data_IF_569276604561
#
_entry.id   IF_569276604561
#
_cell.length_a   1.000
_cell.length_b   1.000
_cell.length_c   1.000
_cell.angle_alpha   90.00
_cell.angle_beta   90.00
_cell.angle_gamma   90.00
#
_symmetry.space_group_name_H-M   'P 1'
#
loop_
_entity.id
_entity.type
_entity.pdbx_description
1 polymer ?
#
# COMPACT_ATOMS: atom_id res chain seq x y z
N UNK A 1 -5.13 7.19 26.76
CA UNK A 1 -4.15 8.30 27.08
C UNK A 1 -4.59 9.58 26.90
N UNK A 2 -4.64 10.20 25.32
CA UNK A 2 -4.64 11.83 25.41
C UNK A 2 -5.76 12.58 25.88
N UNK A 3 -6.71 11.85 25.30
CA UNK A 3 -7.99 12.33 26.12
C UNK A 3 -7.64 12.43 27.79
N UNK A 4 -7.32 11.43 28.22
CA UNK A 4 -7.20 11.14 29.05
C UNK A 4 -6.27 12.49 30.30
N UNK A 5 -5.35 12.83 29.51
CA UNK A 5 -4.46 13.50 29.64
C UNK A 5 -4.72 15.12 29.37
N UNK A 6 -6.36 15.25 29.30
CA UNK A 6 -6.51 16.62 28.89
C UNK A 6 -6.78 17.09 27.36
N UNK A 7 -6.10 16.36 26.50
CA UNK A 7 -5.70 17.28 25.08
C UNK A 7 -7.24 16.67 24.39
N UNK A 8 -7.92 17.49 23.72
CA UNK A 8 -8.86 17.40 22.07
C UNK A 8 -7.99 16.96 21.43
N UNK A 9 -8.15 15.48 21.15
CA UNK A 9 -8.07 14.91 20.07
C UNK A 9 -9.07 14.01 19.60
N UNK A 10 -9.21 13.86 17.81
CA UNK A 10 -9.87 13.28 17.28
C UNK A 10 -9.08 11.80 16.85
N UNK A 11 -10.18 10.77 16.14
CA UNK A 11 -9.89 9.86 15.66
C UNK A 11 -10.13 9.55 14.44
N UNK A 12 -9.28 9.29 13.07
CA UNK A 12 -9.09 9.78 11.79
C UNK A 12 -8.81 8.61 11.23
N UNK A 13 -9.66 7.53 10.87
CA UNK A 13 -9.14 6.19 10.36
C UNK A 13 -10.16 5.64 8.82
N UNK A 14 -9.56 4.48 7.98
CA UNK A 14 -10.30 4.65 7.06
C UNK A 14 -11.82 3.96 6.50
N UNK A 15 -12.23 3.66 8.41
CA UNK A 15 -13.57 3.03 8.52
C UNK A 15 -14.51 4.36 9.23
N UNK A 16 -13.91 5.14 9.51
CA UNK A 16 -14.73 6.88 10.06
C UNK A 16 -15.28 7.29 8.58
N UNK A 17 -16.83 7.70 9.14
CA UNK A 17 -17.81 8.00 8.24
C UNK A 17 -17.08 9.18 7.44
N UNK A 18 -17.63 9.13 6.14
CA UNK A 18 -16.97 10.65 5.24
C UNK A 18 -17.43 11.75 5.63
N UNK A 19 -18.33 12.42 6.32
CA UNK A 19 -18.88 13.53 6.86
C UNK A 19 -17.94 13.65 8.02
N UNK A 20 -18.00 12.69 9.12
CA UNK A 20 -17.03 12.83 10.36
C UNK A 20 -15.69 12.89 9.49
N UNK A 21 -15.15 12.90 9.18
CA UNK A 21 -13.80 12.90 8.14
C UNK A 21 -13.59 14.40 8.20
N UNK A 22 -14.45 15.15 7.42
CA UNK A 22 -14.63 16.53 7.27
C UNK A 22 -14.78 17.12 8.62
N UNK A 23 -15.50 17.14 9.35
CA UNK A 23 -15.94 17.23 10.52
C UNK A 23 -14.48 17.40 11.17
N UNK A 24 -14.26 16.21 11.26
CA UNK A 24 -12.37 16.37 11.88
C UNK A 24 -11.11 16.90 11.50
N UNK A 25 -11.39 17.01 9.89
CA UNK A 25 -10.43 17.95 9.37
C UNK A 25 -10.53 19.20 9.59
N UNK A 26 -11.59 20.03 9.30
CA UNK A 26 -12.11 21.37 9.84
C UNK A 26 -11.82 21.59 11.44
N UNK A 27 -11.83 20.93 12.28
CA UNK A 27 -11.76 20.98 13.46
C UNK A 27 -10.38 21.26 13.75
N UNK A 28 -9.25 20.43 13.56
CA UNK A 28 -8.05 20.20 12.95
C UNK A 28 -7.54 21.98 12.36
N UNK A 29 -7.97 21.97 11.16
CA UNK A 29 -7.70 23.63 10.65
C UNK A 29 -8.20 24.34 11.76
N UNK A 30 -9.33 24.37 12.11
CA UNK A 30 -9.35 25.66 12.84
C UNK A 30 -8.85 25.83 14.37
N UNK A 31 -7.76 25.06 14.84
CA UNK A 31 -7.35 24.89 15.67
C UNK A 31 -8.06 24.51 17.01
N UNK A 32 -9.66 23.47 16.55
CA UNK A 32 -10.56 23.08 17.90
C UNK A 32 -10.25 22.19 18.34
N UNK A 33 -9.12 21.38 18.11
CA UNK A 33 -8.40 19.70 18.06
C UNK A 33 -7.03 20.10 18.41
N UNK A 34 -6.32 19.55 18.95
CA UNK A 34 -4.70 19.82 19.58
C UNK A 34 -4.29 18.61 18.57
N UNK A 35 -4.86 17.63 17.80
CA UNK A 35 -4.25 16.52 17.20
C UNK A 35 -5.26 15.39 16.32
N UNK A 36 -4.94 15.12 15.20
CA UNK A 36 -5.56 14.00 14.95
C UNK A 36 -5.04 13.11 14.71
N UNK A 37 -5.83 11.71 15.42
CA UNK A 37 -4.90 10.29 15.57
C UNK A 37 -5.55 9.58 14.61
N UNK A 38 -4.60 9.40 13.18
CA UNK A 38 -5.02 8.99 11.53
C UNK A 38 -4.39 7.65 11.88
N UNK A 39 -4.71 7.08 10.46
CA UNK A 39 -3.61 6.25 9.94
C UNK A 39 -3.63 6.68 8.51
N UNK A 40 -3.16 5.76 7.80
CA UNK A 40 -3.20 6.42 6.05
C UNK A 40 -3.96 6.88 5.84
N UNK A 41 -5.36 6.61 6.54
CA UNK A 41 -6.39 7.59 5.38
C UNK A 41 -6.47 9.21 5.54
N UNK A 42 -6.02 9.67 6.51
CA UNK A 42 -5.42 11.20 6.41
C UNK A 42 -5.00 11.29 4.93
N UNK A 43 -5.41 11.39 3.54
CA UNK A 43 -5.45 11.16 2.44
C UNK A 43 -4.29 12.63 2.29
N UNK A 44 -3.75 12.44 0.42
CA UNK A 44 -3.36 13.43 -0.06
C UNK A 44 -4.54 14.80 -0.67
N UNK A 45 -3.66 15.86 -0.15
CA UNK A 45 -4.75 17.11 -0.31
C UNK A 45 -4.75 17.84 1.27
N UNK A 46 -4.92 16.88 2.58
CA UNK A 46 -5.06 17.67 3.57
C UNK A 46 -3.92 18.81 4.06
N UNK A 47 -4.11 20.23 3.75
CA UNK A 47 -3.28 21.11 3.91
C UNK A 47 -3.89 21.93 5.29
N UNK A 48 -2.45 22.02 5.79
CA UNK A 48 -2.73 22.86 7.13
C UNK A 48 -1.23 23.38 7.39
N UNK A 49 -1.39 25.22 7.05
CA UNK A 49 0.03 25.65 7.11
C UNK A 49 0.55 25.69 8.37
N UNK A 50 -0.11 25.87 9.84
CA UNK A 50 0.57 25.74 10.84
C UNK A 50 0.18 24.93 11.67
N UNK A 51 0.16 23.40 10.53
CA UNK A 51 0.82 22.31 11.54
C UNK A 51 1.92 21.90 11.98
N UNK A 52 1.99 22.11 13.39
CA UNK A 52 3.04 22.33 14.41
C UNK A 52 4.18 20.74 14.27
N UNK A 53 3.33 20.01 15.00
CA UNK A 53 4.19 18.78 14.45
C UNK A 53 3.65 17.71 13.47
N UNK A 54 4.75 16.39 13.09
CA UNK A 54 3.56 15.00 13.20
C UNK A 54 4.02 13.84 13.48
N UNK A 55 3.83 13.31 14.29
CA UNK A 55 4.64 12.00 15.14
C UNK A 55 3.80 10.36 14.47
N UNK A 56 4.98 9.92 14.12
CA UNK A 56 4.54 8.66 13.89
C UNK A 56 5.02 7.36 14.97
N UNK A 57 3.60 6.71 14.80
CA UNK A 57 3.84 5.68 16.01
C UNK A 57 3.66 4.53 14.64
N UNK A 58 4.74 4.40 14.90
CA UNK A 58 5.35 3.14 13.68
C UNK A 58 5.55 3.95 12.38
N UNK A 59 6.89 3.11 12.06
CA UNK A 59 7.18 3.79 10.79
C UNK A 59 6.57 3.48 9.44
N UNK A 60 6.04 4.52 8.67
CA UNK A 60 5.89 4.26 7.35
C UNK A 60 6.15 2.78 6.58
N UNK A 61 4.94 2.80 5.75
CA UNK A 61 5.49 1.76 4.55
C UNK A 61 6.86 1.93 3.46
N UNK A 62 7.25 3.35 3.35
CA UNK A 62 7.96 3.90 2.61
C UNK A 62 8.49 5.20 3.07
N UNK A 63 9.95 5.15 2.05
CA UNK A 63 10.40 6.56 2.68
C UNK A 63 10.05 7.84 2.05
N UNK A 64 9.23 7.59 0.92
CA UNK A 64 8.25 8.66 0.57
C UNK A 64 7.21 8.62 0.75
N UNK A 65 6.55 7.70 1.41
CA UNK A 65 5.11 7.99 2.48
C UNK A 65 5.25 8.80 3.55
N UNK A 66 6.24 8.29 4.62
CA UNK A 66 7.11 8.86 5.33
C UNK A 66 7.60 10.75 4.96
N UNK A 67 8.08 11.04 3.89
CA UNK A 67 8.23 12.33 3.41
C UNK A 67 6.94 13.09 2.90
N UNK A 68 6.15 12.83 2.23
CA UNK A 68 4.74 12.86 1.91
C UNK A 68 3.53 13.30 3.41
N UNK A 69 3.86 12.16 4.46
CA UNK A 69 3.66 12.71 5.62
C UNK A 69 4.00 14.09 6.24
N UNK A 70 5.22 13.61 7.33
CA UNK A 70 6.05 15.26 7.39
C UNK A 70 5.66 16.36 6.80
N UNK A 71 5.87 16.35 5.25
CA UNK A 71 5.68 17.47 4.28
C UNK A 71 4.79 18.20 4.55
N UNK A 72 4.02 18.06 5.66
CA UNK A 72 2.75 18.32 5.82
C UNK A 72 2.58 19.60 6.92
N UNK A 73 3.57 19.41 8.06
CA UNK A 73 4.20 20.22 8.86
C UNK A 73 4.97 20.98 8.43
N UNK A 74 4.98 22.17 9.26
CA UNK A 74 6.16 23.78 8.97
C UNK A 74 5.88 24.30 7.61
N UNK A 75 4.81 24.11 6.71
CA UNK A 75 4.82 25.29 5.46
C UNK A 75 4.46 26.36 5.94
N UNK A 76 3.66 26.94 6.79
CA UNK A 76 3.53 28.39 7.26
C UNK A 76 4.19 28.66 8.50
N UNK A 77 4.49 27.64 9.30
CA UNK A 77 5.25 27.84 10.35
C UNK A 77 6.45 27.72 10.47
N UNK A 78 7.20 28.65 11.76
CA UNK A 78 8.57 29.21 11.79
C UNK A 78 9.19 27.53 11.98
N UNK A 79 8.51 26.92 12.69
CA UNK A 79 9.13 25.19 13.28
C UNK A 79 8.01 24.44 13.41
N UNK A 80 8.57 23.46 12.95
CA UNK A 80 7.38 22.14 12.79
C UNK A 80 8.35 21.16 13.78
N UNK A 81 7.80 20.23 14.42
CA UNK A 81 8.32 18.51 14.99
C UNK A 81 7.89 18.13 14.21
N UNK A 82 8.87 17.13 14.33
CA UNK A 82 8.83 15.92 13.15
C UNK A 82 9.60 14.52 14.49
N UNK A 83 8.65 13.75 14.72
CA UNK A 83 8.82 12.71 15.61
C UNK A 83 8.35 11.07 15.15
N UNK A 84 9.53 10.01 15.09
CA UNK A 84 9.18 9.09 14.69
C UNK A 84 9.65 8.48 15.65
N UNK A 85 8.71 6.88 15.90
CA UNK A 85 8.86 6.26 17.13
C UNK A 85 8.92 4.83 16.34
N UNK A 86 9.18 4.16 16.00
CA UNK A 86 9.94 2.82 15.29
C UNK A 86 9.06 1.82 16.72
N UNK A 87 8.42 0.98 16.13
CA UNK A 87 8.08 0.31 17.02
C UNK A 87 8.76 -1.37 16.40
N UNK A 88 8.99 -2.48 17.39
CA UNK A 88 9.24 -3.63 17.29
C UNK A 88 8.92 -4.53 15.74
N UNK A 89 7.71 -4.27 15.61
CA UNK A 89 6.68 -4.91 14.76
C UNK A 89 6.80 -4.44 13.26
N UNK A 90 7.76 -3.37 13.30
CA UNK A 90 7.24 -2.38 12.21
C UNK A 90 8.41 -3.28 10.82
N UNK A 91 9.27 -3.55 11.41
CA UNK A 91 10.28 -5.12 10.48
C UNK A 91 8.98 -5.64 9.96
N UNK A 92 8.87 -6.49 10.55
CA UNK A 92 7.63 -7.88 10.47
C UNK A 92 6.74 -6.96 9.60
N UNK A 93 5.97 -5.87 9.88
CA UNK A 93 5.31 -4.97 8.86
C UNK A 93 5.78 -4.62 7.21
N UNK A 94 6.67 -4.34 7.31
CA UNK A 94 7.49 -3.86 6.08
C UNK A 94 8.11 -5.23 5.22
N UNK A 95 8.23 -6.27 6.21
CA UNK A 95 8.68 -7.79 5.12
C UNK A 95 7.28 -8.27 4.72
N UNK A 96 6.36 -8.56 5.43
CA UNK A 96 5.00 -8.60 4.93
C UNK A 96 4.58 -7.83 3.73
N UNK A 97 4.58 -6.53 3.96
CA UNK A 97 4.56 -6.09 2.45
C UNK A 97 5.32 -5.93 1.29
N UNK A 98 6.54 -6.39 1.45
CA UNK A 98 7.72 -6.55 0.62
C UNK A 98 7.62 -8.26 -0.10
N UNK A 99 6.84 -8.81 0.79
CA UNK A 99 6.31 -10.36 0.09
C UNK A 99 5.11 -10.11 -0.32
N UNK A 100 4.33 -9.21 0.77
CA UNK A 100 2.66 -9.87 0.20
C UNK A 100 2.70 -9.21 -1.61
N UNK A 101 3.72 -8.38 -2.22
CA UNK A 101 3.68 -8.20 -3.67
C UNK A 101 4.29 -9.33 -4.51
N UNK A 102 4.65 -10.08 -4.14
CA UNK A 102 5.88 -11.36 -4.69
C UNK A 102 4.69 -12.12 -5.06
N UNK A 103 4.99 -12.72 -6.44
CA UNK A 103 4.16 -13.62 -7.07
C UNK A 103 4.24 -15.35 -6.19
N UNK A 104 3.47 -15.58 -6.15
CA UNK A 104 3.32 -16.99 -4.80
C UNK A 104 3.44 -18.12 -6.21
N UNK A 105 4.50 -19.14 -6.28
CA UNK A 105 4.78 -20.22 -7.31
C UNK A 105 3.49 -20.76 -7.60
N UNK A 106 3.04 -21.30 -6.84
CA UNK A 106 0.86 -22.51 -7.19
C UNK A 106 0.54 -21.47 -7.85
N UNK A 107 0.19 -20.64 -7.14
CA UNK A 107 -0.55 -19.04 -7.99
C UNK A 107 -0.43 -19.01 -9.99
N UNK A 108 0.95 -18.63 -9.70
CA UNK A 108 1.60 -17.96 -10.93
C UNK A 108 1.74 -19.48 -11.85
N UNK A 109 1.95 -20.50 -11.65
CA UNK A 109 1.10 -22.06 -11.89
C UNK A 109 0.00 -21.93 -12.05
N UNK A 110 -0.74 -22.14 -11.14
CA UNK A 110 -2.50 -22.51 -11.15
C UNK A 110 -3.06 -21.37 -12.70
N UNK A 111 -2.45 -20.04 -12.89
CA UNK A 111 -2.89 -18.97 -14.02
C UNK A 111 -2.08 -19.06 -15.88
N UNK A 112 -0.73 -20.04 -15.17
CA UNK A 112 0.13 -20.01 -16.56
C UNK A 112 -0.93 -21.62 -17.31
N UNK A 113 -1.22 -22.58 -16.34
CA UNK A 113 -2.04 -23.65 -16.49
C UNK A 113 -3.70 -23.14 -17.09
N UNK A 114 -3.73 -23.09 -16.61
CA UNK A 114 -5.35 -21.85 -16.93
C UNK A 114 -5.62 -21.38 -18.54
N UNK A 115 -4.60 -20.59 -18.31
CA UNK A 115 -3.80 -19.87 -20.23
C UNK A 115 -3.43 -21.20 -20.80
N UNK A 116 -2.74 -21.66 -20.67
CA UNK A 116 -2.76 -22.91 -22.10
C UNK A 116 -3.90 -23.74 -21.97
N UNK A 117 -4.73 -24.34 -21.16
CA UNK A 117 -5.76 -24.89 -21.60
C UNK A 117 -6.84 -24.14 -22.16
N UNK A 118 -6.42 -22.60 -22.54
CA UNK A 118 -7.49 -21.52 -23.42
C UNK A 118 -6.63 -20.98 -24.35
N UNK A 119 -6.67 -21.72 -25.66
CA UNK A 119 -5.56 -21.21 -26.99
C UNK A 119 -6.30 -19.59 -27.24
N UNK A 120 -7.85 -19.48 -27.02
CA UNK A 120 -8.27 -18.03 -27.57
C UNK A 120 -7.58 -17.23 -26.72
N UNK A 121 -7.33 -17.91 -25.32
CA UNK A 121 -7.32 -16.20 -23.86
C UNK A 121 -8.07 -16.55 -23.28
N UNK A 122 -8.06 -15.99 -21.95
CA UNK A 122 -8.73 -16.13 -21.00
C UNK A 122 -9.23 -14.19 -20.51
N UNK A 123 -10.37 -13.50 -20.07
CA UNK A 123 -10.38 -12.47 -19.63
C UNK A 123 -10.12 -12.34 -18.34
N UNK A 124 -9.83 -11.15 -17.63
CA UNK A 124 -9.21 -11.32 -15.84
C UNK A 124 -10.90 -11.85 -15.39
N UNK A 125 -11.93 -11.70 -16.00
CA UNK A 125 -12.88 -12.31 -14.90
C UNK A 125 -13.44 -13.84 -15.22
N UNK A 126 -12.80 -14.59 -16.32
CA UNK A 126 -12.66 -15.83 -16.79
C UNK A 126 -11.59 -16.26 -15.93
N UNK A 127 -10.46 -15.49 -15.42
CA UNK A 127 -9.30 -16.44 -14.96
C UNK A 127 -9.53 -16.72 -13.44
N UNK A 128 -10.08 -15.32 -12.73
CA UNK A 128 -10.88 -15.07 -11.49
C UNK A 128 -11.38 -16.41 -11.04
N UNK A 129 -12.28 -16.92 -11.93
CA UNK A 129 -13.21 -18.31 -11.11
C UNK A 129 -12.60 -19.29 -11.64
N UNK A 130 -11.55 -19.30 -12.17
CA UNK A 130 -10.74 -20.94 -12.34
C UNK A 130 -9.86 -20.53 -11.17
N UNK A 131 -9.07 -19.47 -11.36
CA UNK A 131 -7.80 -19.78 -10.36
C UNK A 131 -8.25 -19.44 -8.70
N UNK A 132 -9.36 -18.72 -8.55
CA UNK A 132 -9.68 -18.64 -7.01
C UNK A 132 -8.78 -17.15 -6.18
N UNK A 133 -8.53 -16.41 -6.96
CA UNK A 133 -7.93 -15.53 -6.71
C UNK A 133 -8.44 -14.22 -6.87
N UNK A 134 -8.23 -13.40 -5.44
CA UNK A 134 -8.59 -11.78 -5.95
C UNK A 134 -8.35 -10.94 -6.92
N UNK A 135 -8.94 -10.65 -7.53
CA UNK A 135 -8.55 -9.90 -8.84
C UNK A 135 -7.35 -8.78 -8.83
N UNK A 136 -7.17 -7.95 -7.42
CA UNK A 136 -5.87 -7.13 -7.50
C UNK A 136 -4.74 -8.00 -7.55
N UNK A 137 -4.78 -9.56 -6.86
CA UNK A 137 -3.60 -10.04 -6.83
C UNK A 137 -3.31 -10.86 -8.38
N UNK A 138 -4.53 -10.94 -8.97
CA UNK A 138 -4.42 -11.84 -10.29
C UNK A 138 -3.90 -10.50 -11.58
N UNK A 139 -4.35 -9.11 -11.35
CA UNK A 139 -3.99 -8.22 -12.42
C UNK A 139 -2.54 -8.06 -11.78
N UNK A 140 -1.46 -8.31 -10.83
CA UNK A 140 -0.25 -7.85 -10.01
C UNK A 140 0.45 -9.08 -10.78
N UNK A 141 0.06 -10.41 -10.55
CA UNK A 141 0.36 -11.30 -11.17
C UNK A 141 0.39 -11.19 -12.54
N UNK A 142 -0.31 -10.77 -13.38
CA UNK A 142 -0.68 -10.94 -14.51
C UNK A 142 0.04 -9.87 -15.50
N UNK A 143 0.48 -8.96 -14.25
CA UNK A 143 1.81 -8.11 -14.99
C UNK A 143 3.23 -8.58 -14.79
N UNK A 144 2.93 -9.38 -14.17
CA UNK A 144 4.56 -9.72 -13.74
C UNK A 144 5.14 -10.89 -15.00
N UNK A 145 3.89 -11.58 -15.20
CA UNK A 145 4.06 -12.84 -16.14
C UNK A 145 4.32 -12.09 -17.30
N UNK A 146 3.79 -11.00 -17.54
CA UNK A 146 3.69 -10.29 -18.71
C UNK A 146 5.10 -9.75 -19.02
N UNK A 147 5.72 -9.22 -18.16
CA UNK A 147 6.90 -8.97 -17.56
C UNK A 147 8.28 -9.87 -17.87
N UNK A 148 7.74 -10.70 -17.49
CA UNK A 148 8.72 -12.23 -17.15
C UNK A 148 8.28 -12.94 -18.76
N UNK A 149 7.67 -12.37 -20.01
CA UNK A 149 7.43 -12.77 -21.27
C UNK A 149 6.27 -14.11 -21.12
N UNK A 150 5.88 -14.49 -20.00
CA UNK A 150 5.07 -15.85 -19.41
C UNK A 150 4.02 -16.05 -20.33
N UNK A 151 3.21 -14.59 -19.84
CA UNK A 151 1.77 -14.45 -20.74
C UNK A 151 1.79 -12.76 -21.26
N UNK A 152 0.93 -13.31 -22.31
CA UNK A 152 0.77 -11.43 -22.66
C UNK A 152 -0.72 -11.01 -22.60
N UNK A 153 -0.96 -9.61 -22.94
CA UNK A 153 -1.82 -8.67 -22.98
C UNK A 153 -2.44 -8.96 -24.68
N UNK A 154 -3.48 -9.34 -24.73
CA UNK A 154 -4.28 -8.88 -26.23
C UNK A 154 -5.31 -8.41 -26.39
N UNK A 155 -5.84 -7.27 -26.08
CA UNK A 155 -6.71 -6.53 -26.21
C UNK A 155 -7.73 -6.69 -24.69
N UNK A 156 -8.76 -7.57 -24.72
CA UNK A 156 -9.21 -8.02 -23.30
C UNK A 156 -8.62 -9.16 -22.59
N UNK A 157 -7.88 -9.92 -23.60
CA UNK A 157 -7.74 -11.00 -22.97
C UNK A 157 -5.91 -11.46 -23.02
N UNK A 158 -5.79 -12.43 -21.66
CA UNK A 158 -4.82 -12.83 -21.99
C UNK A 158 -4.63 -14.33 -22.21
N UNK A 159 -3.10 -14.51 -22.88
CA UNK A 159 -2.97 -15.42 -23.06
C UNK A 159 -1.27 -16.39 -22.47
N UNK A 160 -1.09 -17.69 -22.54
CA UNK A 160 -0.10 -18.09 -22.64
C UNK A 160 1.29 -18.03 -23.43
N UNK A 161 2.12 -17.46 -23.74
CA UNK A 161 3.08 -17.43 -24.50
C UNK A 161 3.79 -19.08 -24.70
N UNK A 162 4.84 -19.06 -25.82
CA UNK A 162 5.55 -19.98 -25.92
C UNK A 162 6.59 -20.36 -24.95
N UNK A 163 7.04 -19.44 -24.32
CA UNK A 163 8.51 -18.98 -23.54
C UNK A 163 8.50 -19.67 -22.22
N UNK A 164 9.62 -20.52 -22.13
CA UNK A 164 9.70 -21.40 -20.93
C UNK A 164 9.22 -20.32 -19.82
N UNK A 165 8.80 -20.91 -18.85
CA UNK A 165 8.34 -19.78 -17.29
C UNK A 165 9.24 -20.91 -16.01
N UNK A 166 9.85 -20.42 -15.09
CA UNK A 166 10.67 -20.72 -13.89
C UNK A 166 10.00 -20.04 -12.99
N UNK A 167 9.57 -20.19 -11.55
CA UNK A 167 9.80 -19.35 -10.72
C UNK A 167 11.06 -19.10 -10.08
N UNK A 168 11.74 -18.33 -9.84
CA UNK A 168 12.58 -17.67 -9.55
C UNK A 168 12.90 -16.96 -7.99
N UNK A 169 12.71 -18.19 -7.15
CA UNK A 169 12.45 -17.77 -5.72
C UNK A 169 13.41 -16.87 -5.48
N UNK A 170 14.65 -17.18 -5.58
CA UNK A 170 16.20 -15.97 -5.40
C UNK A 170 15.72 -15.04 -5.48
N UNK A 171 15.41 -14.55 -6.96
CA UNK A 171 14.99 -13.29 -7.46
C UNK A 171 14.48 -12.75 -7.07
N UNK A 172 12.84 -13.23 -6.52
CA UNK A 172 11.68 -12.75 -5.98
C UNK A 172 12.31 -12.35 -4.20
N UNK A 173 13.14 -13.22 -3.51
CA UNK A 173 13.26 -12.81 -2.31
C UNK A 173 14.62 -11.64 -2.19
N UNK A 174 15.13 -11.29 -3.39
CA UNK A 174 16.70 -10.60 -3.44
C UNK A 174 15.52 -9.26 -3.47
N UNK A 175 14.50 -8.97 -4.31
CA UNK A 175 13.63 -8.00 -4.85
C UNK A 175 12.66 -7.55 -3.84
N UNK A 176 12.05 -8.64 -3.14
CA UNK A 176 11.70 -8.08 -1.40
C UNK A 176 12.76 -8.11 -0.54
N UNK A 177 13.73 -8.37 -0.22
CA UNK A 177 14.41 -7.71 0.92
C UNK A 177 15.17 -6.43 0.23
N UNK A 178 15.84 -5.95 -1.11
CA UNK A 178 16.08 -4.88 -2.01
C UNK A 178 14.80 -3.51 -0.54
N UNK A 179 13.62 -3.97 -1.11
CA UNK A 179 12.50 -3.21 -0.87
C UNK A 179 12.48 -2.65 0.54
N UNK A 180 12.41 -3.71 1.50
CA UNK A 180 13.20 -4.04 2.60
C UNK A 180 14.35 -2.84 2.89
N UNK A 181 15.37 -2.69 2.19
CA UNK A 181 16.60 -2.09 2.75
C UNK A 181 16.36 -0.89 2.69
N UNK A 182 15.25 -0.01 1.40
CA UNK A 182 14.85 1.07 0.94
C UNK A 182 13.90 1.58 1.91
N UNK A 183 13.71 1.03 3.09
CA UNK A 183 12.42 1.95 3.78
C UNK A 183 12.89 2.00 5.17
#
# INVERSE_FOLDING_TARGET
ALRASGYEVLAYTGKTDPDERLVAEQALKENRVKALVATSALGMGFDKPDLGFVVHLGAPSSAVSYYQQIGRAGRGAVNADVLLLPGREDRAIWEYFATASMPNEEQALAVLDALAQSPDGLSITALEARVQLRRSTLELLLKVLDVEGAAVKEGNYWRRTSSPWQYDSARYAAVAQARVVEQ
#
